data_IF_072385659921
#
_entry.id   IF_072385659921
#
_cell.length_a   1.000
_cell.length_b   1.000
_cell.length_c   1.000
_cell.angle_alpha   90.00
_cell.angle_beta   90.00
_cell.angle_gamma   90.00
#
_symmetry.space_group_name_H-M   'P 1'
#
loop_
_entity.id
_entity.type
_entity.pdbx_description
1 polymer ?
#
# COMPACT_ATOMS: atom_id res chain seq x y z
N UNK A 1 -29.09 -39.69 -2.90
CA UNK A 1 -29.78 -38.67 -2.08
C UNK A 1 -28.37 -37.81 -1.73
N UNK A 2 -28.16 -37.60 -0.77
CA UNK A 2 -27.11 -37.29 -0.02
C UNK A 2 -25.63 -36.90 -0.68
N UNK A 3 -25.62 -37.79 -1.21
CA UNK A 3 -23.84 -37.84 -2.52
C UNK A 3 -24.30 -36.09 -3.27
N UNK A 4 -25.52 -36.19 -3.81
CA UNK A 4 -25.83 -35.22 -4.84
C UNK A 4 -25.84 -33.99 -4.23
N UNK A 5 -26.32 -33.96 -3.38
CA UNK A 5 -26.61 -32.55 -2.54
C UNK A 5 -25.39 -32.44 -1.95
N UNK A 6 -24.51 -33.07 -1.21
CA UNK A 6 -22.83 -32.46 -0.67
C UNK A 6 -22.12 -32.27 -2.31
N UNK A 7 -22.63 -32.51 -3.67
CA UNK A 7 -21.57 -32.51 -4.92
C UNK A 7 -22.19 -30.67 -4.87
N UNK A 8 -23.01 -30.31 -5.00
CA UNK A 8 -24.26 -28.95 -5.31
C UNK A 8 -23.77 -28.09 -4.41
N UNK A 9 -23.85 -28.25 -3.10
CA UNK A 9 -23.25 -27.43 -1.97
C UNK A 9 -21.27 -27.13 -2.06
N UNK A 10 -20.69 -27.98 -2.25
CA UNK A 10 -19.67 -27.91 -2.85
C UNK A 10 -19.08 -26.76 -4.00
N UNK A 11 -20.12 -27.66 -5.16
CA UNK A 11 -19.98 -26.25 -6.30
C UNK A 11 -20.21 -25.02 -5.95
N UNK A 12 -21.39 -24.63 -5.28
CA UNK A 12 -22.23 -23.18 -5.09
C UNK A 12 -20.93 -23.12 -4.14
N UNK A 13 -20.63 -23.77 -3.16
CA UNK A 13 -19.47 -22.72 -2.17
C UNK A 13 -17.79 -22.08 -2.96
N UNK A 14 -17.67 -23.33 -3.81
CA UNK A 14 -16.40 -22.57 -4.99
C UNK A 14 -16.69 -21.85 -6.05
N UNK A 15 -18.30 -21.86 -6.62
CA UNK A 15 -18.38 -20.62 -7.57
C UNK A 15 -18.50 -18.95 -6.50
N UNK A 16 -18.79 -19.50 -4.87
CA UNK A 16 -18.84 -17.64 -4.65
C UNK A 16 -17.51 -17.59 -3.98
N UNK A 17 -16.90 -18.49 -3.67
CA UNK A 17 -15.33 -18.21 -3.60
C UNK A 17 -14.27 -17.97 -4.59
N UNK A 18 -14.77 -18.38 -5.91
CA UNK A 18 -13.99 -18.01 -7.04
C UNK A 18 -14.90 -16.44 -7.47
N UNK A 19 -15.91 -16.18 -7.10
CA UNK A 19 -16.47 -14.90 -7.16
C UNK A 19 -16.14 -14.04 -6.79
N UNK A 20 -16.37 -13.98 -5.13
CA UNK A 20 -15.46 -12.86 -4.47
C UNK A 20 -14.04 -12.33 -4.45
N UNK A 21 -12.82 -13.84 -4.97
CA UNK A 21 -12.03 -13.49 -5.48
C UNK A 21 -11.62 -12.89 -6.75
N UNK A 22 -12.49 -13.12 -7.88
CA UNK A 22 -12.57 -12.07 -8.63
C UNK A 22 -12.65 -10.42 -8.47
N UNK A 23 -13.70 -10.17 -7.61
CA UNK A 23 -14.44 -9.04 -7.54
C UNK A 23 -13.35 -8.56 -6.49
N UNK A 24 -12.53 -8.93 -5.28
CA UNK A 24 -11.37 -8.41 -5.07
C UNK A 24 -9.97 -7.89 -5.68
N UNK A 25 -9.89 -9.04 -6.30
CA UNK A 25 -8.74 -8.65 -7.93
C UNK A 25 -9.37 -7.45 -8.60
N UNK A 26 -10.29 -7.66 -9.35
CA UNK A 26 -10.95 -5.95 -10.23
C UNK A 26 -10.75 -5.10 -8.99
N UNK A 27 -11.45 -5.45 -8.11
CA UNK A 27 -10.97 -4.24 -7.09
C UNK A 27 -9.94 -3.34 -7.30
N UNK A 28 -8.56 -4.60 -6.45
CA UNK A 28 -6.94 -4.13 -6.21
C UNK A 28 -6.86 -3.69 -7.74
N UNK A 29 -7.18 -3.73 -9.17
CA UNK A 29 -6.91 -3.55 -10.16
C UNK A 29 -6.95 -1.97 -10.47
N UNK A 30 -8.45 -1.76 -9.88
CA UNK A 30 -8.74 -0.40 -9.80
C UNK A 30 -7.84 0.32 -9.57
N UNK A 31 -7.16 -0.14 -8.19
CA UNK A 31 -6.75 1.13 -7.42
C UNK A 31 -5.00 0.51 -7.12
N UNK A 32 -4.43 0.12 -8.34
CA UNK A 32 -3.49 -0.41 -8.43
C UNK A 32 -3.06 0.83 -9.70
N UNK A 33 -1.37 1.18 -9.70
CA UNK A 33 -0.57 2.06 -10.78
C UNK A 33 0.74 1.03 -11.21
N UNK A 34 0.77 1.41 -12.52
CA UNK A 34 1.88 0.77 -12.61
C UNK A 34 2.74 1.66 -13.07
N UNK A 35 4.43 1.43 -12.68
CA UNK A 35 5.46 2.41 -12.65
C UNK A 35 5.48 3.34 -14.23
N UNK A 36 5.22 2.58 -15.32
CA UNK A 36 5.13 3.76 -16.77
C UNK A 36 3.81 4.76 -16.17
N UNK A 37 2.60 4.28 -15.73
CA UNK A 37 1.35 5.04 -15.92
C UNK A 37 2.13 6.50 -14.71
N UNK A 38 2.38 5.87 -13.36
CA UNK A 38 3.00 7.12 -12.43
C UNK A 38 4.14 7.90 -13.17
N UNK A 39 5.15 7.45 -14.02
CA UNK A 39 6.12 8.42 -14.51
C UNK A 39 5.37 8.87 -15.84
N UNK A 40 4.53 8.38 -16.49
CA UNK A 40 3.51 9.57 -16.82
C UNK A 40 2.90 10.78 -16.45
N UNK A 41 2.23 10.45 -15.71
CA UNK A 41 1.68 11.40 -14.54
C UNK A 41 2.50 12.60 -14.18
N UNK A 42 3.54 11.80 -13.78
CA UNK A 42 4.35 12.97 -13.07
C UNK A 42 5.46 14.06 -13.99
N UNK A 43 5.14 13.12 -15.07
CA UNK A 43 5.63 13.87 -16.88
C UNK A 43 4.84 14.95 -17.14
N UNK A 44 3.73 14.95 -16.85
CA UNK A 44 2.59 15.42 -17.15
C UNK A 44 2.24 16.85 -16.06
N UNK A 45 2.75 16.99 -15.26
CA UNK A 45 2.99 17.74 -13.70
C UNK A 45 1.36 17.44 -13.25
N UNK A 46 0.50 16.29 -13.38
CA UNK A 46 -0.12 16.08 -12.87
C UNK A 46 -0.14 16.72 -11.21
N UNK A 47 -1.26 17.47 -10.54
CA UNK A 47 -1.33 17.27 -9.08
C UNK A 47 -1.30 16.06 -8.11
N UNK A 48 -0.50 14.93 -8.18
CA UNK A 48 -0.54 14.07 -7.45
C UNK A 48 0.22 13.98 -6.34
N UNK A 49 -0.14 13.35 -5.24
CA UNK A 49 0.72 13.34 -4.30
C UNK A 49 1.41 11.55 -3.75
N UNK A 50 2.79 11.70 -3.78
CA UNK A 50 2.79 10.19 -3.79
C UNK A 50 3.67 10.15 -2.24
N UNK A 51 2.91 8.73 -1.42
CA UNK A 51 3.41 8.52 -0.35
C UNK A 51 4.30 7.46 0.07
N UNK A 52 5.24 7.00 0.50
CA UNK A 52 6.41 6.27 0.46
C UNK A 52 6.19 5.90 2.24
N UNK A 53 5.41 4.40 1.90
CA UNK A 53 5.08 3.92 3.64
C UNK A 53 5.79 3.08 4.35
N UNK A 54 7.63 2.72 3.43
CA UNK A 54 7.86 1.97 3.74
C UNK A 54 8.48 1.97 5.67
N UNK A 55 8.41 0.57 6.38
CA UNK A 55 9.17 0.84 7.61
C UNK A 55 10.48 1.65 7.77
N UNK A 56 10.86 2.38 9.39
CA UNK A 56 11.73 3.67 9.29
C UNK A 56 12.84 2.65 8.87
N UNK A 57 13.11 1.42 8.88
CA UNK A 57 14.45 0.57 9.10
C UNK A 57 14.49 0.13 7.43
N UNK A 58 13.59 -0.18 6.89
CA UNK A 58 13.58 -0.05 5.48
C UNK A 58 14.06 1.24 4.71
N UNK A 59 13.26 2.22 4.86
CA UNK A 59 13.87 3.73 4.26
C UNK A 59 15.52 3.61 4.91
N UNK A 60 15.58 3.11 5.96
CA UNK A 60 17.70 3.35 6.22
C UNK A 60 18.04 2.46 5.75
N UNK A 61 17.96 1.28 5.15
CA UNK A 61 18.30 0.37 4.85
C UNK A 61 18.85 0.57 3.29
N UNK A 62 17.31 1.65 2.88
CA UNK A 62 17.66 2.04 1.06
C UNK A 62 17.35 3.42 1.23
N UNK A 63 17.78 4.35 1.59
CA UNK A 63 17.21 5.65 1.71
C UNK A 63 17.13 6.41 0.57
N UNK A 64 16.76 5.74 -0.13
CA UNK A 64 15.96 6.64 -1.48
C UNK A 64 14.40 6.33 -1.71
N UNK A 65 13.77 7.60 -2.20
CA UNK A 65 12.26 7.65 -2.58
C UNK A 65 12.05 7.93 -3.77
N UNK A 66 11.25 7.88 -4.13
CA UNK A 66 10.43 8.86 -5.59
C UNK A 66 10.56 9.93 -5.47
N UNK A 67 11.39 11.11 -6.78
CA UNK A 67 11.12 12.21 -6.75
C UNK A 67 9.55 12.76 -6.64
N UNK A 68 9.72 13.96 -5.83
CA UNK A 68 8.50 14.29 -5.09
C UNK A 68 7.70 13.65 -4.05
N UNK A 69 7.91 12.16 -3.72
CA UNK A 69 7.32 11.63 -3.14
C UNK A 69 7.48 12.24 -1.37
N UNK A 70 6.66 11.81 -0.96
CA UNK A 70 6.86 12.30 1.48
C UNK A 70 6.62 10.76 1.80
N UNK A 71 7.48 10.54 2.61
CA UNK A 71 7.59 9.88 3.46
C UNK A 71 6.73 9.76 4.72
N UNK A 72 5.99 8.94 5.15
CA UNK A 72 4.92 9.08 5.89
C UNK A 72 5.20 7.52 7.03
N UNK A 73 5.22 7.38 8.33
CA UNK A 73 5.41 6.40 9.03
C UNK A 73 4.84 5.80 9.07
N UNK A 74 4.56 3.89 8.88
CA UNK A 74 3.27 3.54 8.71
C UNK A 74 2.40 3.71 10.11
N UNK A 75 2.97 3.54 10.91
CA UNK A 75 2.36 3.51 12.77
C UNK A 75 1.33 5.39 12.84
N UNK A 76 2.30 6.37 12.28
CA UNK A 76 1.69 7.75 11.92
C UNK A 76 0.53 7.60 11.40
N UNK A 77 0.58 7.10 10.30
CA UNK A 77 -0.44 6.68 9.07
C UNK A 77 -1.74 6.30 10.08
N UNK A 78 -1.75 5.21 10.49
CA UNK A 78 -2.68 4.15 11.47
C UNK A 78 -3.42 5.05 12.62
N UNK A 79 -2.22 5.68 12.96
CA UNK A 79 -2.56 6.72 14.45
C UNK A 79 -3.54 7.78 13.87
N UNK A 80 -3.41 8.46 12.84
CA UNK A 80 -4.07 9.27 12.43
C UNK A 80 -4.11 9.17 10.81
N UNK A 81 -5.32 8.74 10.26
CA UNK A 81 -6.00 9.01 8.93
C UNK A 81 -5.75 10.26 8.91
N UNK A 82 -6.15 11.25 9.29
CA UNK A 82 -6.25 12.41 8.39
C UNK A 82 -4.80 13.40 7.82
N UNK A 83 -3.88 12.47 8.17
CA UNK A 83 -2.47 13.05 7.59
C UNK A 83 -2.01 13.10 5.79
N UNK A 84 -3.37 11.96 5.34
CA UNK A 84 -3.12 11.91 3.90
C UNK A 84 -4.48 12.50 3.88
N UNK A 85 -4.73 13.15 2.24
CA UNK A 85 -5.73 14.10 2.19
C UNK A 85 -7.21 13.34 1.55
N UNK A 86 -8.16 13.51 1.59
CA UNK A 86 -8.83 12.37 0.94
C UNK A 86 -9.65 13.03 -0.25
N UNK A 87 -9.00 14.39 -0.76
CA UNK A 87 -9.59 15.06 -1.64
C UNK A 87 -8.92 14.99 -3.05
N UNK A 88 -7.87 14.35 -3.15
CA UNK A 88 -6.51 14.55 -4.23
C UNK A 88 -6.33 13.05 -4.36
N UNK A 89 -6.14 13.00 -5.46
CA UNK A 89 -4.74 11.63 -6.12
C UNK A 89 -3.40 11.08 -5.31
N UNK A 90 -4.18 9.73 -4.16
CA UNK A 90 -2.71 9.45 -3.85
C UNK A 90 -2.39 8.39 -4.18
N UNK A 91 -0.97 8.38 -4.64
CA UNK A 91 -0.48 7.57 -4.87
C UNK A 91 0.50 6.98 -3.47
N UNK A 92 0.58 5.28 -3.44
CA UNK A 92 1.28 5.01 -2.43
C UNK A 92 2.06 3.72 -2.77
N UNK A 93 2.87 3.79 -2.17
CA UNK A 93 4.54 2.37 -2.16
C UNK A 93 4.84 2.01 -0.87
N UNK A 94 5.38 0.75 -0.99
CA UNK A 94 6.07 0.50 0.23
C UNK A 94 6.63 -0.77 -0.12
N UNK A 95 7.70 -1.76 0.32
CA UNK A 95 8.57 -2.77 -0.28
C UNK A 95 7.89 -4.45 -0.21
N UNK A 96 6.61 -4.00 0.26
CA UNK A 96 5.62 -5.27 0.53
C UNK A 96 5.39 -6.15 -0.82
N UNK A 97 6.27 -7.18 -1.19
CA UNK A 97 6.00 -7.56 -2.58
C UNK A 97 4.32 -8.14 -2.55
N UNK A 98 3.87 -8.72 -1.21
CA UNK A 98 2.65 -9.47 -1.23
C UNK A 98 1.63 -8.83 -1.78
N UNK A 99 0.76 -9.18 -2.79
CA UNK A 99 -0.53 -8.80 -2.92
C UNK A 99 -1.48 -8.72 -1.95
N UNK A 100 -1.20 -9.70 -0.91
CA UNK A 100 -2.01 -9.77 0.36
C UNK A 100 -2.36 -8.87 1.44
N UNK A 101 -0.73 -8.32 1.34
CA UNK A 101 -0.47 -6.59 2.43
C UNK A 101 -1.47 -5.84 1.82
N UNK A 102 -0.63 -5.16 0.09
CA UNK A 102 -2.20 -4.75 -0.29
C UNK A 102 -3.03 -4.62 -0.18
N UNK A 103 -3.89 -5.66 -0.33
CA UNK A 103 -5.36 -6.23 -0.05
C UNK A 103 -6.04 -5.59 0.89
N UNK A 104 -4.63 -6.00 1.98
CA UNK A 104 -5.67 -5.22 3.75
C UNK A 104 -5.37 -3.88 3.80
N UNK A 105 -4.16 -3.30 3.18
CA UNK A 105 -3.97 -1.44 3.34
C UNK A 105 -4.92 -1.41 2.52
N UNK A 106 -5.62 -1.55 1.35
CA UNK A 106 -6.40 -1.50 0.37
C UNK A 106 -7.76 -1.19 1.27
N UNK A 107 -8.55 -2.13 1.63
CA UNK A 107 -9.92 -2.86 2.57
C UNK A 107 -9.63 -1.22 3.53
N UNK A 108 -8.61 -1.56 4.56
CA UNK A 108 -8.97 -0.23 5.41
C UNK A 108 -8.90 1.09 4.57
N UNK A 109 -7.98 1.58 3.47
CA UNK A 109 -8.01 2.84 3.19
C UNK A 109 -9.18 3.23 2.83
N UNK A 110 -10.07 2.39 2.08
CA UNK A 110 -11.55 2.42 1.69
C UNK A 110 -12.54 3.10 2.43
N UNK A 111 -12.37 1.36 3.00
CA UNK A 111 -13.25 1.95 4.44
C UNK A 111 -13.07 3.10 5.21
N UNK A 112 -12.10 3.94 5.51
CA UNK A 112 -11.86 5.39 5.81
C UNK A 112 -12.04 6.83 4.95
N UNK A 113 -12.61 6.19 3.64
CA UNK A 113 -12.90 6.52 2.71
C UNK A 113 -11.87 7.61 1.59
N UNK A 114 -10.99 7.33 1.35
CA UNK A 114 -9.66 6.98 0.92
C UNK A 114 -10.47 6.48 -0.90
N UNK A 115 -11.35 7.02 -1.37
CA UNK A 115 -11.69 6.56 -2.98
C UNK A 115 -10.72 7.12 -3.79
N UNK A 116 -9.74 8.03 -3.94
CA UNK A 116 -8.84 8.02 -4.42
C UNK A 116 -7.49 7.54 -4.70
N UNK A 117 -7.14 6.40 -3.93
CA UNK A 117 -5.88 6.00 -3.14
C UNK A 117 -5.49 4.89 -4.27
N UNK A 118 -4.65 5.03 -5.03
CA UNK A 118 -3.65 4.01 -5.56
C UNK A 118 -2.59 2.95 -5.17
N UNK A 119 -2.26 1.78 -4.97
CA UNK A 119 -1.02 1.26 -5.04
C UNK A 119 0.04 0.95 -5.73
N UNK A 120 1.03 1.64 -5.80
CA UNK A 120 2.08 1.53 -7.29
C UNK A 120 2.35 -0.18 -7.40
N UNK A 121 2.18 -0.51 -8.15
CA UNK A 121 3.15 -2.44 -8.66
C UNK A 121 4.19 -2.20 -8.51
N UNK A 122 4.28 -3.34 -7.82
CA UNK A 122 5.72 -3.81 -7.28
C UNK A 122 6.87 -2.68 -6.39
N UNK A 123 5.76 -1.41 -6.09
CA UNK A 123 6.79 -0.59 -5.39
C UNK A 123 7.95 0.42 -5.51
N UNK A 124 8.95 0.45 -4.84
CA UNK A 124 9.77 0.87 -5.11
C UNK A 124 10.74 -0.02 -5.99
N UNK A 125 10.94 -0.99 -6.02
CA UNK A 125 11.85 -2.14 -6.71
C UNK A 125 11.09 -1.80 -8.23
N UNK A 126 9.54 -2.34 -8.32
CA UNK A 126 9.19 -2.20 -9.68
C UNK A 126 9.45 -1.03 -10.25
N UNK A 127 9.28 0.19 -9.55
CA UNK A 127 9.95 1.43 -9.91
C UNK A 127 11.69 1.45 -10.71
N UNK A 128 12.12 0.89 -9.78
CA UNK A 128 13.32 1.07 -10.10
C UNK A 128 14.09 0.26 -11.40
N UNK A 129 12.95 -1.26 -11.55
CA UNK A 129 13.57 -2.29 -12.53
C UNK A 129 13.11 -1.50 -13.93
N UNK A 130 12.00 -0.85 -13.65
CA UNK A 130 11.59 0.07 -15.21
C UNK A 130 12.47 1.31 -15.15
N UNK A 131 14.04 1.19 -14.67
CA UNK A 131 14.92 2.25 -15.15
C UNK A 131 14.18 3.88 -14.86
N UNK A 132 13.05 4.27 -14.17
CA UNK A 132 13.01 5.54 -13.56
C UNK A 132 14.23 5.84 -12.04
N UNK A 133 13.90 7.40 -12.39
CA UNK A 133 14.89 7.79 -11.19
C UNK A 133 14.43 7.73 -9.82
N UNK A 134 15.36 7.99 -8.50
CA UNK A 134 15.29 7.85 -7.42
C UNK A 134 15.87 8.95 -7.01
N UNK A 135 15.41 9.48 -5.70
CA UNK A 135 16.40 10.78 -5.06
C UNK A 135 16.82 10.15 -3.67
N UNK A 136 18.13 10.28 -3.31
CA UNK A 136 18.04 10.59 -1.86
C UNK A 136 17.51 11.45 -0.81
N UNK A 137 16.74 10.22 0.13
CA UNK A 137 15.50 10.78 1.35
C UNK A 137 16.57 11.69 2.30
N UNK A 138 16.62 12.81 2.49
CA UNK A 138 17.33 13.70 3.34
C UNK A 138 16.89 14.24 4.63
N UNK A 139 15.56 14.00 4.59
CA UNK A 139 14.61 14.43 5.99
C UNK A 139 14.96 13.32 7.30
N UNK A 140 14.97 14.39 8.68
CA UNK A 140 15.33 13.48 9.59
C UNK A 140 14.05 12.54 9.43
N UNK A 141 14.17 11.36 10.19
CA UNK A 141 12.99 10.74 10.75
C UNK A 141 13.22 9.98 12.01
N UNK A 142 12.08 10.18 13.35
CA UNK A 142 12.10 9.59 14.29
C UNK A 142 11.98 8.54 14.22
N UNK A 143 12.99 7.31 14.85
CA UNK A 143 12.55 6.13 15.89
C UNK A 143 11.31 6.22 16.60
N UNK A 144 10.52 6.01 16.51
CA UNK A 144 10.02 6.40 18.01
C UNK A 144 10.66 5.15 19.07
N UNK A 145 11.10 5.49 19.85
CA UNK A 145 11.82 5.11 20.90
C UNK A 145 10.51 4.29 22.10
N UNK A 146 9.37 4.91 21.81
CA UNK A 146 8.64 4.64 23.11
C UNK A 146 8.19 3.52 23.62
N UNK A 147 8.40 2.60 22.56
CA UNK A 147 8.45 1.01 22.94
C UNK A 147 9.39 0.71 24.13
N UNK A 148 10.45 0.93 24.28
CA UNK A 148 11.39 0.33 25.29
C UNK A 148 11.21 0.53 26.47
N UNK A 149 10.59 1.47 27.00
CA UNK A 149 10.16 1.95 28.51
C UNK A 149 9.17 0.97 29.31
N UNK A 150 8.36 0.02 28.65
CA UNK A 150 7.50 -0.71 29.00
C UNK A 150 8.17 -2.04 29.95
N UNK A 151 9.44 -2.24 29.64
CA UNK A 151 9.80 -3.35 29.84
C UNK A 151 11.05 -3.25 31.09
N UNK A 152 11.30 -1.93 31.24
CA UNK A 152 12.41 -1.96 32.48
C UNK A 152 11.83 -1.86 33.69
N UNK A 153 10.57 -1.61 34.31
CA UNK A 153 10.22 -1.04 35.09
C UNK A 153 9.05 -2.23 35.97
N UNK A 154 9.67 -3.62 35.49
CA UNK A 154 9.05 -4.77 36.30
C UNK A 154 10.00 -5.42 37.31
N UNK A 155 10.83 -4.64 38.21
CA UNK A 155 11.21 -5.47 39.56
C UNK A 155 10.21 -5.13 40.90
#
# INVERSE_FOLDING_TARGET
MFLAISIICASVLLAVVLAKRMRDRRKMERHTITPEALQALLASNQDVLIFDVRQPLDLLGDSVIIPGAQWLAPDEVRANPSLLPKDRDLIVYCTCPSDKTSRIILHRALAMGFLRIKFLKGGLDGWRENGYPVVPYKKPFHLNSDKTNHLANGS
#
